data_IF_634162751343
#
_entry.id   IF_634162751343
#
_cell.length_a   1.000
_cell.length_b   1.000
_cell.length_c   1.000
_cell.angle_alpha   90.00
_cell.angle_beta   90.00
_cell.angle_gamma   90.00
#
_symmetry.space_group_name_H-M   'P 1'
#
loop_
_entity.id
_entity.type
_entity.pdbx_description
1 polymer ?
#
# COMPACT_ATOMS: atom_id res chain seq x y z
N UNK A 1 -10.48 9.50 -5.22
CA UNK A 1 -10.72 8.30 -5.07
C UNK A 1 -8.94 7.62 -5.44
N UNK A 2 -8.59 6.65 -5.17
CA UNK A 2 -6.98 6.02 -5.34
C UNK A 2 -6.96 4.63 -5.01
N UNK A 3 -5.46 4.36 -4.79
CA UNK A 3 -5.12 3.17 -4.29
C UNK A 3 -4.75 3.49 -3.01
N UNK A 4 -4.87 2.45 -1.96
CA UNK A 4 -4.04 2.43 -0.39
C UNK A 4 -3.72 0.80 -0.26
N UNK A 5 -2.18 1.04 -0.22
CA UNK A 5 -1.61 -0.26 0.04
C UNK A 5 -0.52 -0.27 0.90
N UNK A 6 -0.75 -1.80 1.74
CA UNK A 6 -0.80 -1.54 3.12
C UNK A 6 0.02 -2.85 3.48
N UNK A 7 1.33 -2.78 4.44
CA UNK A 7 1.87 -3.99 4.60
C UNK A 7 1.52 -4.96 5.27
N UNK A 8 1.51 -5.88 4.47
CA UNK A 8 1.13 -7.65 5.24
C UNK A 8 1.74 -7.41 6.75
N UNK A 9 2.92 -7.12 7.43
CA UNK A 9 3.11 -6.92 8.45
C UNK A 9 3.58 -5.52 9.19
N UNK A 10 2.99 -4.99 9.81
CA UNK A 10 3.98 -3.77 10.43
C UNK A 10 5.17 -4.23 11.19
N UNK A 11 5.96 -3.32 10.86
CA UNK A 11 7.18 -2.87 11.70
C UNK A 11 7.14 -3.33 13.11
N UNK A 12 8.07 -3.85 14.02
CA UNK A 12 7.76 -4.10 15.45
C UNK A 12 8.00 -2.74 15.90
N UNK A 13 7.14 -2.22 16.96
CA UNK A 13 6.92 -1.09 17.29
C UNK A 13 6.60 0.44 16.29
N UNK A 14 6.39 0.02 15.09
CA UNK A 14 5.77 1.08 14.42
C UNK A 14 4.67 1.81 14.87
N UNK A 15 3.65 1.31 15.08
CA UNK A 15 2.31 1.30 15.68
C UNK A 15 2.86 2.87 17.05
N UNK A 16 3.41 2.06 17.88
CA UNK A 16 3.87 3.02 18.91
C UNK A 16 4.77 4.21 18.62
N UNK A 17 5.85 4.22 17.69
CA UNK A 17 6.39 4.82 17.43
C UNK A 17 5.49 6.06 16.39
N UNK A 18 4.26 5.70 15.58
CA UNK A 18 3.31 6.68 15.13
C UNK A 18 2.53 7.36 16.25
N UNK A 19 1.73 6.74 17.07
CA UNK A 19 1.36 7.29 18.40
C UNK A 19 2.17 8.28 19.24
N UNK A 20 3.26 7.95 19.23
CA UNK A 20 3.83 8.89 20.09
C UNK A 20 3.97 10.17 19.04
N UNK A 21 4.41 10.20 17.69
CA UNK A 21 4.36 11.04 17.12
C UNK A 21 3.08 11.96 16.47
N UNK A 22 2.17 10.78 16.85
CA UNK A 22 1.01 11.68 16.73
C UNK A 22 0.62 12.44 17.69
N UNK A 23 0.31 12.03 18.94
CA UNK A 23 0.65 12.92 20.27
C UNK A 23 1.50 13.88 20.22
N UNK A 24 2.77 14.14 19.20
CA UNK A 24 3.42 15.51 19.58
C UNK A 24 3.17 16.26 17.94
N UNK A 25 2.78 16.02 17.51
CA UNK A 25 1.82 16.78 16.10
C UNK A 25 0.37 17.74 17.01
N UNK A 26 -0.41 16.57 17.62
CA UNK A 26 -1.42 17.30 18.24
C UNK A 26 -1.46 18.28 19.46
N UNK A 27 -0.07 18.39 19.88
CA UNK A 27 0.23 19.34 21.18
C UNK A 27 0.78 20.04 20.32
N UNK A 28 1.78 19.93 19.28
CA UNK A 28 2.12 21.40 18.38
C UNK A 28 1.01 22.32 17.96
N UNK A 29 -0.31 21.26 17.32
CA UNK A 29 -1.26 22.05 16.97
C UNK A 29 -2.17 22.76 17.57
N UNK A 30 -2.65 22.21 18.78
CA UNK A 30 -2.64 22.55 19.96
C UNK A 30 -2.45 23.99 20.53
N UNK A 31 -1.06 23.91 20.64
CA UNK A 31 -0.32 24.97 21.34
C UNK A 31 -0.67 26.61 19.49
N UNK A 32 -0.58 25.87 19.39
CA UNK A 32 -0.31 27.22 17.85
C UNK A 32 -1.90 27.41 17.76
N UNK A 33 -3.03 26.71 17.94
CA UNK A 33 -4.76 26.90 18.22
C UNK A 33 -4.76 28.02 19.14
N UNK A 34 -4.27 27.90 20.02
CA UNK A 34 -4.70 28.34 21.72
C UNK A 34 -3.65 29.83 21.62
N UNK A 35 -2.84 30.08 20.73
CA UNK A 35 -2.08 31.51 20.66
C UNK A 35 -3.33 33.00 20.40
N UNK A 36 -4.09 32.20 19.57
CA UNK A 36 -5.36 33.62 19.15
C UNK A 36 -4.37 34.73 18.88
N UNK A 37 -3.43 34.13 17.56
CA UNK A 37 -2.52 35.30 16.59
C UNK A 37 -3.32 35.45 15.77
N UNK A 38 -2.91 36.69 15.05
CA UNK A 38 -2.98 36.51 13.01
C UNK A 38 -2.07 35.55 12.92
N UNK A 39 -2.14 34.91 11.58
CA UNK A 39 -1.52 34.19 11.29
C UNK A 39 -0.20 34.88 10.49
N UNK A 40 -0.09 36.45 10.13
CA UNK A 40 1.44 36.77 10.37
C UNK A 40 2.11 37.06 10.94
N UNK A 41 1.23 36.86 12.74
CA UNK A 41 2.49 37.33 13.87
C UNK A 41 3.64 36.45 13.75
N UNK A 42 4.92 36.69 13.91
CA UNK A 42 5.92 35.80 14.76
C UNK A 42 5.68 34.43 14.87
N UNK A 43 5.32 34.86 15.93
CA UNK A 43 5.31 34.07 16.87
C UNK A 43 4.00 32.74 16.44
N UNK A 44 2.94 32.52 15.83
CA UNK A 44 2.31 31.76 15.19
C UNK A 44 2.92 31.11 14.07
N UNK A 45 3.67 32.03 13.09
CA UNK A 45 4.65 31.39 12.41
C UNK A 45 5.35 30.34 12.79
N UNK A 46 5.73 30.97 13.52
CA UNK A 46 6.91 29.48 14.09
C UNK A 46 6.47 28.38 14.84
N UNK A 47 5.32 28.39 15.70
CA UNK A 47 4.04 27.26 15.94
C UNK A 47 3.85 26.57 14.98
N UNK A 48 3.54 27.53 13.86
CA UNK A 48 3.49 26.75 12.49
C UNK A 48 4.33 26.05 11.89
N UNK A 49 5.26 26.16 11.74
CA UNK A 49 6.83 25.69 11.26
C UNK A 49 6.79 24.11 12.46
N UNK A 50 7.01 24.56 13.99
CA UNK A 50 6.86 23.00 14.45
C UNK A 50 5.61 22.37 14.71
N UNK A 51 4.75 22.52 13.99
CA UNK A 51 3.55 21.82 13.61
C UNK A 51 3.96 21.42 12.19
N UNK A 52 4.19 21.92 10.97
CA UNK A 52 4.86 21.56 9.87
C UNK A 52 6.09 20.16 10.09
N UNK A 53 6.62 20.47 11.20
CA UNK A 53 8.18 19.45 11.56
C UNK A 53 7.27 18.17 12.14
N UNK A 54 6.50 18.39 13.15
CA UNK A 54 5.96 17.11 14.21
C UNK A 54 5.03 16.29 12.77
N UNK A 55 4.30 16.90 12.02
CA UNK A 55 3.86 16.49 10.59
C UNK A 55 4.67 15.75 9.99
N UNK A 56 5.23 16.20 9.12
CA UNK A 56 6.85 15.53 8.68
C UNK A 56 7.27 14.37 9.68
N UNK A 57 7.48 14.11 10.76
CA UNK A 57 7.58 13.42 11.84
C UNK A 57 6.89 12.45 11.60
N UNK A 58 5.65 12.45 11.64
CA UNK A 58 4.60 11.80 12.00
C UNK A 58 4.77 10.86 10.71
N UNK A 59 4.34 11.76 9.56
CA UNK A 59 4.09 10.49 8.47
C UNK A 59 5.55 9.71 8.03
N UNK A 60 6.65 10.22 8.39
CA UNK A 60 7.58 9.53 8.38
C UNK A 60 8.03 8.05 9.39
N UNK A 61 6.93 8.06 10.24
CA UNK A 61 6.71 6.71 10.70
C UNK A 61 5.48 6.15 10.18
N UNK A 62 5.03 6.50 9.44
CA UNK A 62 4.37 5.31 8.45
C UNK A 62 4.50 5.08 7.51
N UNK A 63 5.49 3.90 7.86
CA UNK A 63 6.43 3.40 6.18
C UNK A 63 5.27 1.85 5.90
N UNK A 64 4.81 1.60 6.79
CA UNK A 64 3.08 1.15 6.21
C UNK A 64 2.49 1.24 5.43
N UNK A 65 2.21 2.39 5.01
CA UNK A 65 1.67 2.46 3.79
C UNK A 65 1.67 3.29 2.48
N UNK A 66 1.30 3.42 1.59
CA UNK A 66 1.58 4.06 0.32
C UNK A 66 0.39 4.16 -0.53
N UNK A 67 0.18 5.56 -0.67
CA UNK A 67 -1.04 6.00 -1.84
C UNK A 67 -0.41 6.48 -2.94
N UNK A 68 -1.86 5.76 -3.65
CA UNK A 68 -1.31 6.94 -5.28
C UNK A 68 -2.97 7.17 -5.70
N UNK A 69 -2.92 8.03 -6.09
CA UNK A 69 -4.02 8.48 -7.16
C UNK A 69 -4.71 7.27 -8.28
N UNK A 70 -6.05 7.58 -8.68
CA UNK A 70 -6.28 6.40 -10.09
C UNK A 70 -5.64 6.87 -10.77
N UNK A 71 -5.30 8.15 -11.35
CA UNK A 71 -4.33 8.61 -12.55
C UNK A 71 -2.54 7.93 -12.20
N UNK A 72 -2.32 8.35 -11.11
CA UNK A 72 -0.83 7.98 -10.30
C UNK A 72 -0.68 6.73 -10.85
N UNK A 73 -1.98 5.91 -9.99
CA UNK A 73 -1.75 4.29 -10.34
C UNK A 73 -1.53 3.86 -11.37
N UNK A 74 -2.54 4.19 -12.78
CA UNK A 74 -2.16 4.32 -13.86
C UNK A 74 -0.73 4.63 -14.41
N UNK A 75 -0.16 5.37 -14.14
CA UNK A 75 0.95 5.97 -14.39
C UNK A 75 2.69 5.08 -13.96
N UNK A 76 2.41 4.44 -12.74
CA UNK A 76 3.05 3.99 -11.94
C UNK A 76 3.13 2.58 -12.76
N UNK A 77 1.79 1.86 -13.34
CA UNK A 77 1.57 0.87 -13.88
C UNK A 77 2.45 0.48 -15.41
N UNK A 78 2.30 1.63 -15.95
CA UNK A 78 2.90 2.43 -17.04
C UNK A 78 4.30 1.67 -17.68
N UNK A 79 4.72 2.73 -15.69
CA UNK A 79 6.53 2.87 -16.03
C UNK A 79 6.79 1.31 -15.25
N UNK A 80 6.01 0.57 -14.44
CA UNK A 80 6.62 -0.92 -14.12
C UNK A 80 6.50 -1.70 -15.06
N UNK A 81 5.67 -1.63 -16.16
CA UNK A 81 4.87 -2.46 -17.64
C UNK A 81 6.57 -2.60 -18.24
N UNK A 82 6.60 -1.05 -18.29
CA UNK A 82 7.76 -0.66 -18.98
C UNK A 82 9.39 -1.37 -18.76
N UNK A 83 9.73 -1.42 -16.89
CA UNK A 83 11.11 -2.33 -16.79
C UNK A 83 10.75 -3.21 -16.49
N UNK A 84 9.60 -4.11 -17.01
CA UNK A 84 9.63 -5.41 -17.07
C UNK A 84 8.68 -6.33 -15.47
N UNK A 85 8.43 -5.06 -14.80
CA UNK A 85 8.19 -4.94 -13.48
C UNK A 85 6.78 -6.45 -12.97
N UNK A 86 6.03 -5.97 -14.38
CA UNK A 86 4.27 -6.52 -14.31
C UNK A 86 4.71 -8.05 -15.52
N UNK A 87 3.75 -8.56 -14.68
CA UNK A 87 3.43 -9.82 -15.21
C UNK A 87 1.90 -9.97 -15.59
N UNK A 88 1.86 -9.56 -16.97
CA UNK A 88 0.12 -10.16 -17.56
C UNK A 88 -0.19 -11.72 -17.00
N UNK A 89 -0.79 -11.68 -16.06
CA UNK A 89 -1.69 -12.95 -16.02
C UNK A 89 -3.24 -12.62 -15.43
N UNK A 90 -4.01 -13.65 -15.95
CA UNK A 90 -5.51 -13.34 -15.08
C UNK A 90 -5.32 -13.66 -13.82
N UNK A 91 -6.09 -13.27 -12.81
CA UNK A 91 -6.74 -13.65 -11.78
C UNK A 91 -7.67 -14.66 -11.63
N UNK A 92 -7.29 -15.99 -10.47
CA UNK A 92 -7.74 -16.98 -10.01
C UNK A 92 -9.07 -16.68 -10.10
N UNK A 93 -10.22 -17.60 -10.41
CA UNK A 93 -11.41 -17.36 -10.42
C UNK A 93 -12.10 -17.28 -8.48
N UNK A 94 -12.77 -16.42 -8.41
CA UNK A 94 -12.74 -16.41 -6.90
C UNK A 94 -13.98 -17.22 -6.63
N UNK A 95 -13.80 -17.85 -5.61
CA UNK A 95 -14.53 -19.05 -4.64
C UNK A 95 -15.81 -18.71 -4.59
N UNK A 96 -16.94 -19.89 -4.34
CA UNK A 96 -18.43 -19.39 -4.85
C UNK A 96 -18.50 -20.01 -2.97
N UNK A 97 -19.34 -19.22 -1.95
CA UNK A 97 -19.60 -19.29 -1.16
C UNK A 97 -20.15 -20.47 -0.67
N UNK A 98 -21.25 -21.11 -2.07
CA UNK A 98 -21.85 -22.48 -1.54
C UNK A 98 -21.07 -23.78 -1.58
N UNK A 99 -19.88 -23.50 -2.19
CA UNK A 99 -19.33 -24.95 -2.31
C UNK A 99 -18.60 -25.06 -1.25
N UNK A 100 -18.81 -24.03 -0.41
CA UNK A 100 -18.29 -24.49 1.39
C UNK A 100 -19.34 -24.27 2.16
N UNK A 101 -19.93 -24.52 2.12
CA UNK A 101 -21.95 -24.86 2.47
C UNK A 101 -22.19 -23.13 3.54
N UNK A 102 -21.60 -22.12 2.74
CA UNK A 102 -22.66 -20.61 3.55
C UNK A 102 -22.65 -19.63 2.43
N UNK A 103 -23.82 -19.10 2.20
CA UNK A 103 -24.04 -17.77 1.29
C UNK A 103 -23.06 -16.39 1.62
N UNK A 104 -23.51 -15.97 0.95
CA UNK A 104 -22.49 -14.60 0.59
C UNK A 104 -23.31 -13.94 1.87
N UNK A 105 -24.64 -13.66 1.90
CA UNK A 105 -25.45 -12.90 3.28
C UNK A 105 -24.43 -13.80 4.36
N UNK A 106 -24.40 -14.85 4.68
CA UNK A 106 -23.83 -15.13 5.97
C UNK A 106 -22.41 -14.76 6.07
N UNK A 107 -21.71 -15.02 5.33
CA UNK A 107 -20.10 -14.78 5.37
C UNK A 107 -19.93 -13.50 5.70
N UNK A 108 -20.69 -12.22 4.69
CA UNK A 108 -20.73 -11.30 4.90
C UNK A 108 -21.52 -10.46 6.51
N UNK A 109 -22.31 -11.37 7.35
CA UNK A 109 -23.00 -10.82 8.66
C UNK A 109 -21.84 -11.65 9.67
N UNK A 110 -21.09 -12.84 9.10
CA UNK A 110 -20.76 -13.47 10.21
C UNK A 110 -19.74 -12.57 11.11
N UNK A 111 -19.31 -12.45 12.36
CA UNK A 111 -18.66 -12.07 12.61
C UNK A 111 -16.65 -12.54 12.70
N UNK A 112 -16.05 -11.50 12.41
CA UNK A 112 -14.59 -11.68 12.04
C UNK A 112 -13.87 -13.12 13.40
N UNK A 113 -13.46 -13.65 13.05
CA UNK A 113 -12.53 -15.36 14.09
C UNK A 113 -13.42 -16.30 13.97
N UNK A 114 -12.90 -16.91 15.29
CA UNK A 114 -12.83 -18.03 14.73
C UNK A 114 -14.45 -18.64 15.80
N UNK A 115 -15.23 -17.67 16.01
CA UNK A 115 -16.76 -18.08 16.38
C UNK A 115 -17.55 -17.86 15.04
N UNK A 116 -16.63 -18.14 13.75
CA UNK A 116 -17.74 -17.98 12.38
C UNK A 116 -18.13 -19.03 12.13
N UNK A 117 -19.47 -19.63 11.61
CA UNK A 117 -19.55 -21.02 10.89
C UNK A 117 -18.32 -21.80 10.19
N UNK A 118 -18.28 -22.83 10.65
CA UNK A 118 -17.61 -23.55 9.90
C UNK A 118 -17.14 -23.69 8.15
N UNK A 119 -18.61 -23.19 7.34
CA UNK A 119 -18.55 -22.76 6.41
C UNK A 119 -18.06 -21.46 5.88
N UNK A 120 -18.04 -20.75 6.51
CA UNK A 120 -17.70 -19.23 6.79
C UNK A 120 -16.03 -18.92 6.83
N UNK A 121 -15.78 -19.79 8.07
CA UNK A 121 -14.28 -20.04 7.96
C UNK A 121 -13.34 -21.03 6.74
N UNK A 122 -14.14 -21.92 6.19
CA UNK A 122 -13.30 -22.46 5.00
C UNK A 122 -13.47 -21.68 3.89
N UNK A 123 -14.54 -20.63 3.59
CA UNK A 123 -14.80 -19.90 2.66
C UNK A 123 -13.97 -18.33 2.82
N UNK A 124 -13.63 -18.20 3.80
CA UNK A 124 -12.94 -16.75 4.32
C UNK A 124 -11.40 -17.09 3.60
N UNK A 125 -10.88 -18.16 4.36
CA UNK A 125 -9.96 -19.13 4.03
C UNK A 125 -9.35 -19.34 2.94
N UNK A 126 -10.05 -19.82 1.97
CA UNK A 126 -10.13 -19.73 0.52
C UNK A 126 -9.81 -18.64 0.09
N UNK A 127 -10.94 -17.75 0.08
CA UNK A 127 -10.57 -16.05 -0.42
C UNK A 127 -9.52 -15.89 0.10
N UNK A 128 -8.94 -15.45 1.38
CA UNK A 128 -7.36 -15.67 1.78
C UNK A 128 -6.38 -16.10 0.80
N UNK A 129 -6.53 -17.33 0.64
CA UNK A 129 -5.28 -18.17 -0.22
C UNK A 129 -5.52 -17.33 -1.61
N UNK A 130 -6.68 -17.34 -2.36
CA UNK A 130 -6.73 -16.60 -3.37
C UNK A 130 -6.04 -15.60 -3.99
N UNK A 131 -6.52 -14.56 -2.76
CA UNK A 131 -6.04 -12.90 -2.69
C UNK A 131 -4.31 -13.01 -2.69
N UNK A 132 -3.68 -14.13 -1.99
CA UNK A 132 -2.26 -14.25 -1.50
C UNK A 132 -1.77 -15.34 -2.74
N UNK A 133 -2.15 -15.45 -4.08
CA UNK A 133 -2.57 -16.50 -4.72
C UNK A 133 -0.60 -15.74 -5.51
N UNK A 134 0.63 -16.74 -5.78
CA UNK A 134 0.86 -16.25 -6.36
C UNK A 134 2.30 -17.61 -7.26
N UNK A 135 2.53 -17.99 -8.28
CA UNK A 135 3.63 -18.59 -9.18
C UNK A 135 4.79 -18.90 -7.64
N UNK A 136 4.81 -20.55 -7.75
CA UNK A 136 6.49 -20.71 -7.02
C UNK A 136 7.40 -19.83 -7.06
N UNK A 137 7.47 -19.52 -8.72
CA UNK A 137 8.97 -18.42 -8.69
C UNK A 137 8.44 -17.40 -9.75
N UNK A 138 7.93 -16.37 -9.02
CA UNK A 138 7.27 -15.17 -9.80
C UNK A 138 8.66 -14.52 -10.68
N UNK A 139 8.30 -13.71 -12.00
CA UNK A 139 9.06 -13.18 -12.82
C UNK A 139 8.63 -11.81 -12.82
N UNK A 140 7.85 -11.00 -11.71
CA UNK A 140 7.44 -9.94 -11.76
C UNK A 140 6.13 -9.91 -10.77
N UNK A 141 5.49 -8.62 -10.14
CA UNK A 141 4.27 -8.20 -10.37
C UNK A 141 3.07 -9.10 -11.27
N UNK A 142 2.17 -9.36 -10.50
CA UNK A 142 1.02 -10.06 -11.67
C UNK A 142 0.32 -8.34 -11.74
N UNK A 143 -0.34 -8.01 -12.56
CA UNK A 143 -0.27 -6.82 -12.94
C UNK A 143 -1.81 -6.56 -12.02
N UNK A 144 -2.86 -7.99 -12.47
CA UNK A 144 -4.12 -7.61 -11.62
C UNK A 144 -4.04 -7.37 -10.39
N UNK A 145 -2.92 -8.30 -9.76
CA UNK A 145 -3.15 -7.16 -8.10
C UNK A 145 -2.85 -6.22 -7.64
N UNK A 146 -2.78 -4.95 -8.72
CA UNK A 146 -2.52 -3.55 -8.59
C UNK A 146 -3.51 -3.13 -9.46
N UNK A 147 -4.49 -3.73 -9.18
CA UNK A 147 -6.03 -2.94 -9.75
C UNK A 147 -7.03 -3.72 -8.97
N UNK A 148 -8.21 -2.96 -9.07
CA UNK A 148 -9.39 -3.25 -7.86
C UNK A 148 -9.53 -3.13 -6.65
N UNK A 149 -10.83 -3.62 -5.85
CA UNK A 149 -10.83 -3.51 -4.32
C UNK A 149 -10.60 -4.64 -3.90
N UNK A 150 -10.28 -5.76 -4.27
CA UNK A 150 -10.45 -7.17 -3.34
C UNK A 150 -9.36 -7.04 -2.36
N UNK A 151 -8.44 -6.38 -1.96
CA UNK A 151 -7.58 -6.57 -1.13
C UNK A 151 -6.24 -7.41 -1.75
N UNK A 152 -5.79 -7.67 -2.80
CA UNK A 152 -4.97 -8.60 -3.38
C UNK A 152 -3.90 -8.43 -3.04
N UNK A 153 -3.21 -9.65 -2.42
CA UNK A 153 -1.43 -9.39 -1.50
C UNK A 153 -0.61 -9.83 -2.66
N UNK A 154 -0.14 -8.54 -2.69
CA UNK A 154 1.69 -8.78 -3.54
C UNK A 154 2.88 -9.23 -2.93
N UNK A 155 2.91 -10.40 -2.99
CA UNK A 155 3.96 -11.70 -2.03
C UNK A 155 5.47 -10.58 -2.63
N UNK A 156 6.33 -10.89 -1.46
CA UNK A 156 7.84 -10.84 -1.08
C UNK A 156 8.77 -11.69 -2.61
N UNK A 157 7.87 -12.37 -3.15
CA UNK A 157 8.59 -12.77 -4.39
C UNK A 157 8.65 -12.58 -5.38
N UNK A 158 6.93 -11.82 -5.64
CA UNK A 158 7.02 -11.11 -6.44
C UNK A 158 7.88 -9.44 -6.70
N UNK A 159 7.51 -8.85 -5.45
CA UNK A 159 8.09 -7.59 -5.09
C UNK A 159 9.97 -7.93 -5.48
N UNK A 160 10.66 -8.86 -4.87
CA UNK A 160 12.03 -9.01 -5.59
C UNK A 160 12.22 -9.35 -7.13
N UNK A 161 11.40 -10.06 -7.52
CA UNK A 161 11.61 -10.00 -9.10
C UNK A 161 11.18 -9.27 -10.20
N UNK A 162 9.85 -8.14 -9.39
CA UNK A 162 10.05 -6.88 -10.22
C UNK A 162 10.82 -5.68 -9.76
N UNK A 163 11.92 -5.90 -8.59
CA UNK A 163 13.16 -5.18 -8.46
C UNK A 163 14.09 -5.21 -9.01
N UNK A 164 14.34 -6.54 -9.20
CA UNK A 164 15.45 -7.48 -10.02
C UNK A 164 15.20 -6.84 -11.30
N UNK A 165 13.94 -7.29 -12.31
CA UNK A 165 13.51 -6.43 -13.49
C UNK A 165 13.68 -4.97 -13.87
N UNK A 166 13.47 -4.26 -12.55
CA UNK A 166 13.73 -2.44 -12.64
C UNK A 166 15.25 -2.54 -12.23
N UNK A 167 16.29 -3.43 -11.77
CA UNK A 167 17.60 -2.64 -11.60
C UNK A 167 18.30 -3.11 -13.31
N UNK A 168 17.70 -4.75 -13.85
CA UNK A 168 18.18 -4.80 -14.78
C UNK A 168 17.64 -3.97 -16.47
N UNK A 169 16.74 -3.52 -16.14
CA UNK A 169 16.66 -2.36 -17.36
C UNK A 169 17.05 -0.83 -16.90
N UNK A 170 17.15 -0.29 -15.75
CA UNK A 170 17.99 0.93 -15.53
C UNK A 170 19.16 0.74 -16.26
N UNK A 171 20.14 -0.46 -15.84
CA UNK A 171 21.42 -0.49 -16.60
C UNK A 171 21.37 -0.53 -17.99
N UNK A 172 20.43 -1.17 -18.81
CA UNK A 172 20.46 -0.91 -20.35
C UNK A 172 19.66 -0.01 -20.44
N UNK A 173 18.75 0.96 -19.90
CA UNK A 173 18.63 2.07 -20.80
C UNK A 173 18.82 3.08 -19.70
N UNK A 174 20.02 3.22 -19.23
CA UNK A 174 19.73 4.91 -18.25
C UNK A 174 19.24 6.15 -18.51
N UNK A 175 18.92 6.38 -19.74
CA UNK A 175 18.52 7.82 -20.40
C UNK A 175 17.37 8.06 -20.19
N UNK A 176 16.21 6.68 -20.20
CA UNK A 176 15.00 6.94 -20.47
C UNK A 176 14.34 7.04 -19.03
N UNK A 177 15.27 6.46 -17.50
CA UNK A 177 14.70 7.19 -15.94
C UNK A 177 14.59 8.75 -16.03
N UNK A 178 15.42 9.32 -16.71
CA UNK A 178 15.14 10.68 -16.83
C UNK A 178 14.10 11.35 -17.42
N UNK A 179 13.76 10.44 -18.76
CA UNK A 179 12.39 10.78 -19.57
C UNK A 179 11.03 10.68 -18.69
N UNK A 180 11.38 9.36 -18.36
CA UNK A 180 10.13 8.96 -17.53
C UNK A 180 9.50 9.27 -16.19
N UNK A 181 10.65 9.43 -15.42
CA UNK A 181 10.97 9.63 -13.64
C UNK A 181 10.82 10.62 -13.49
N UNK A 182 11.19 11.95 -14.36
CA UNK A 182 11.48 13.36 -14.36
C UNK A 182 10.41 14.11 -13.76
N UNK A 183 9.35 13.63 -13.88
CA UNK A 183 7.62 13.69 -13.87
C UNK A 183 6.71 12.37 -12.61
N UNK A 184 7.62 11.78 -12.41
CA UNK A 184 6.46 10.90 -11.16
C UNK A 184 7.82 11.38 -9.93
N UNK A 185 7.81 12.45 -9.20
CA UNK A 185 8.44 12.78 -8.21
C UNK A 185 8.25 11.45 -6.93
N UNK A 186 6.80 10.51 -6.79
CA UNK A 186 6.96 9.30 -5.72
C UNK A 186 7.56 8.25 -6.51
N UNK A 187 8.08 8.05 -7.66
CA UNK A 187 8.30 6.75 -8.31
C UNK A 187 10.00 6.50 -7.29
N UNK A 188 10.48 7.15 -6.72
CA UNK A 188 11.66 6.64 -5.82
C UNK A 188 11.04 6.46 -4.78
N UNK A 189 9.97 7.18 -4.15
CA UNK A 189 9.16 6.62 -2.74
C UNK A 189 8.73 5.09 -2.40
N UNK A 190 7.96 4.84 -3.93
CA UNK A 190 7.65 3.72 -4.53
C UNK A 190 8.54 2.53 -4.53
N UNK A 191 10.01 2.47 -5.10
CA UNK A 191 10.59 1.86 -5.07
C UNK A 191 11.25 1.30 -3.55
N UNK A 192 11.30 2.39 -2.71
CA UNK A 192 12.09 2.31 -1.55
C UNK A 192 10.54 1.64 -0.78
N UNK A 193 9.43 1.80 -0.82
CA UNK A 193 8.01 1.44 -0.34
C UNK A 193 8.10 -0.20 -0.97
N UNK A 194 8.54 -0.93 -2.02
CA UNK A 194 8.52 -2.10 -2.55
C UNK A 194 9.70 -2.71 -1.92
N UNK A 195 10.94 -2.06 -1.68
CA UNK A 195 12.11 -2.88 -0.88
C UNK A 195 11.72 -3.30 0.99
N UNK A 196 11.06 -2.27 1.08
CA UNK A 196 10.47 -2.07 2.52
C UNK A 196 9.60 -3.37 2.79
N UNK A 197 9.03 -3.53 2.05
CA UNK A 197 7.50 -4.26 1.54
C UNK A 197 8.11 -5.77 1.70
N UNK A 198 9.25 -6.01 0.74
CA UNK A 198 9.51 -7.15 0.60
C UNK A 198 9.55 -7.66 1.78
N UNK A 199 10.28 -6.85 2.73
CA UNK A 199 10.94 -7.27 4.14
C UNK A 199 9.71 -7.55 5.16
N UNK A 200 9.00 -7.20 4.69
CA UNK A 200 7.72 -7.21 5.85
C UNK A 200 6.36 -8.23 5.38
N UNK A 201 6.80 -8.80 4.62
CA UNK A 201 5.56 -10.21 4.17
C UNK A 201 4.72 -9.91 2.42
N UNK A 202 5.44 -8.59 1.99
CA UNK A 202 4.76 -8.18 0.86
C UNK A 202 3.82 -6.99 1.27
N UNK A 203 2.91 -6.69 0.71
CA UNK A 203 1.37 -5.69 0.80
C UNK A 203 0.60 -5.98 -0.15
N UNK A 204 -0.88 -5.25 0.92
CA UNK A 204 -2.18 -5.50 0.17
C UNK A 204 -2.76 -3.99 -0.21
N UNK A 205 -3.05 -4.54 -1.75
CA UNK A 205 -3.98 -3.18 -2.54
C UNK A 205 -5.21 -3.22 -2.46
N UNK A 206 -5.63 -2.14 -2.41
CA UNK A 206 -7.07 -1.75 -1.95
C UNK A 206 -7.60 -0.06 -2.78
N UNK A 207 -7.91 -0.59 -4.17
CA UNK A 207 -8.80 0.45 -5.24
C UNK A 207 -10.00 0.84 -5.21
N UNK A 208 -10.32 1.58 -6.17
CA UNK A 208 -11.57 1.75 -6.14
C UNK A 208 -11.99 0.22 -7.38
N UNK A 209 -13.55 0.34 -6.78
CA UNK A 209 -14.12 -0.88 -7.59
C UNK A 209 -13.79 -0.67 -9.43
N UNK A 210 -13.55 -2.01 -9.79
CA UNK A 210 -13.46 -2.29 -11.57
C UNK A 210 -15.00 -1.97 -11.96
N UNK A 211 -15.54 -0.56 -12.71
CA UNK A 211 -16.37 -0.88 -13.16
C UNK A 211 -16.64 -1.70 -14.66
#
# INVERSE_FOLDING_TARGET
MGYDMYLVRSPEGEDEAHERASRSFDAAADYRDRLDLPFEHPAYQAAQREVARAYDAMEATRTTHFYLTTWSMSECRAVMDHFGMLTATQPPARPTPETYGTTLQESVAAQAGDAAPAGVLRYRKALEERLAEAPPKPVGIAAHKLGGDEGWTVTPGEILAALAAYESGRTANPALLSEVIEDADWWPEWIDYLKHAASHGGFRTYGPPVA
#
